data_IF_241600882720
#
_entry.id   IF_241600882720
#
_cell.length_a   1.000
_cell.length_b   1.000
_cell.length_c   1.000
_cell.angle_alpha   90.00
_cell.angle_beta   90.00
_cell.angle_gamma   90.00
#
_symmetry.space_group_name_H-M   'P 1'
#
loop_
_entity.id
_entity.type
_entity.pdbx_description
1 polymer ?
#
# COMPACT_ATOMS: atom_id res chain seq x y z
N UNK A 1 -19.15 -5.75 -11.04
CA UNK A 1 -17.86 -6.08 -10.86
C UNK A 1 -17.01 -5.34 -9.35
N UNK A 2 -16.28 -5.98 -9.16
CA UNK A 2 -15.66 -5.40 -7.71
C UNK A 2 -14.38 -5.27 -8.19
N UNK A 3 -14.22 -4.43 -9.06
CA UNK A 3 -12.78 -3.61 -9.83
C UNK A 3 -12.71 -3.06 -8.48
N UNK A 4 -13.80 -1.72 -7.74
CA UNK A 4 -13.63 -0.72 -6.96
C UNK A 4 -13.40 -1.00 -5.84
N UNK A 5 -13.60 -2.28 -5.19
CA UNK A 5 -13.06 -2.61 -3.43
C UNK A 5 -11.79 -3.14 -3.79
N UNK A 6 -11.06 -2.85 -4.68
CA UNK A 6 -9.53 -3.05 -4.73
C UNK A 6 -8.81 -2.03 -4.61
N UNK A 7 -9.24 -0.83 -4.74
CA UNK A 7 -9.13 0.16 -5.77
C UNK A 7 -7.51 0.85 -4.95
N UNK A 8 -7.39 0.30 -3.39
CA UNK A 8 -6.44 1.22 -3.02
C UNK A 8 -5.00 0.02 -2.98
N UNK A 9 -5.75 -1.27 -3.40
CA UNK A 9 -4.53 -2.53 -3.70
C UNK A 9 -3.96 -2.13 -4.90
N UNK A 10 -4.63 -1.84 -5.89
CA UNK A 10 -4.22 -1.57 -7.47
C UNK A 10 -3.32 0.11 -7.35
N UNK A 11 -3.59 0.54 -6.62
CA UNK A 11 -2.99 2.16 -6.46
C UNK A 11 -1.72 1.63 -5.97
N UNK A 12 -1.40 1.14 -4.43
CA UNK A 12 -0.44 1.00 -4.30
C UNK A 12 0.66 -0.33 -5.38
N UNK A 13 -0.14 -1.37 -5.64
CA UNK A 13 0.90 -1.93 -6.68
C UNK A 13 1.07 -0.90 -7.71
N UNK A 14 0.83 -0.30 -8.16
CA UNK A 14 0.89 0.74 -9.28
C UNK A 14 2.54 1.67 -9.03
N UNK A 15 2.15 1.99 -7.77
CA UNK A 15 3.04 2.93 -7.46
C UNK A 15 4.43 1.83 -7.14
N UNK A 16 4.06 0.62 -6.60
CA UNK A 16 4.89 -0.23 -6.44
C UNK A 16 5.87 -0.48 -7.78
N UNK A 17 5.00 -0.82 -8.66
CA UNK A 17 5.83 -0.94 -10.08
C UNK A 17 6.85 0.19 -10.29
N UNK A 18 6.89 1.36 -10.26
CA UNK A 18 7.77 2.45 -9.94
C UNK A 18 8.96 2.31 -9.01
N UNK A 19 8.67 1.99 -8.07
CA UNK A 19 9.54 1.73 -7.54
C UNK A 19 10.01 0.31 -7.16
N UNK A 20 10.39 -0.34 -8.44
CA UNK A 20 10.78 -1.63 -8.23
C UNK A 20 12.33 -1.66 -8.51
N UNK A 21 12.81 -0.80 -8.71
CA UNK A 21 14.28 -0.67 -8.70
C UNK A 21 14.89 -0.62 -7.21
N UNK A 22 14.29 -0.38 -5.93
CA UNK A 22 14.71 0.02 -4.85
C UNK A 22 14.49 -1.48 -4.08
N UNK A 23 15.12 -1.35 -3.39
CA UNK A 23 15.11 -2.74 -2.11
C UNK A 23 13.92 -2.91 -1.22
N UNK A 24 12.99 -4.14 -1.06
CA UNK A 24 12.12 -3.50 -0.54
C UNK A 24 11.72 -2.97 0.59
N UNK A 25 12.82 -2.90 1.60
CA UNK A 25 12.22 -2.29 2.67
C UNK A 25 12.64 -0.74 2.38
N UNK A 26 13.46 -0.16 1.21
CA UNK A 26 13.05 1.02 0.68
C UNK A 26 12.18 1.72 -0.18
N UNK A 27 11.75 0.27 -0.69
CA UNK A 27 10.50 0.58 -1.56
C UNK A 27 9.19 1.05 -0.61
N UNK A 28 8.90 0.03 0.70
CA UNK A 28 7.94 -0.13 1.26
C UNK A 28 8.71 1.66 2.31
N UNK A 29 9.22 2.29 2.48
CA UNK A 29 9.58 3.55 2.50
C UNK A 29 9.02 4.70 2.24
N UNK A 30 8.96 4.30 0.77
CA UNK A 30 8.59 5.38 0.08
C UNK A 30 7.49 5.59 -0.40
N UNK A 31 6.93 4.16 -0.40
CA UNK A 31 5.51 3.75 -0.31
C UNK A 31 4.61 4.40 0.26
N UNK A 32 5.32 4.54 1.52
CA UNK A 32 4.46 4.95 2.97
C UNK A 32 4.63 6.10 3.15
N UNK A 33 5.23 6.81 2.67
CA UNK A 33 5.74 8.53 2.50
C UNK A 33 4.74 9.16 1.22
N UNK A 34 4.45 8.08 0.43
CA UNK A 34 3.74 8.16 -0.75
C UNK A 34 2.14 8.71 -0.19
N UNK A 35 1.91 7.03 0.67
CA UNK A 35 0.13 7.84 0.79
C UNK A 35 0.08 8.99 1.96
N UNK A 36 1.29 8.28 2.94
CA UNK A 36 1.02 9.94 3.46
C UNK A 36 0.96 11.48 2.58
N UNK A 37 1.71 11.51 2.11
CA UNK A 37 1.64 12.95 1.29
C UNK A 37 0.54 12.97 0.50
N UNK A 38 -0.30 12.15 0.55
CA UNK A 38 -1.24 12.31 -1.10
C UNK A 38 -2.70 11.11 -0.61
N UNK A 39 -2.73 10.38 0.32
CA UNK A 39 -3.79 9.85 0.47
C UNK A 39 -4.51 10.78 1.55
N UNK A 40 -6.03 10.53 1.32
CA UNK A 40 -6.45 10.88 2.27
C UNK A 40 -6.92 9.67 3.41
N UNK A 41 -7.41 10.42 5.06
CA UNK A 41 -7.33 9.13 5.85
C UNK A 41 -7.90 7.61 5.47
N UNK A 42 -9.34 8.27 4.86
CA UNK A 42 -10.11 7.36 4.34
C UNK A 42 -9.45 6.02 3.43
N UNK A 43 -8.72 6.56 2.89
CA UNK A 43 -8.06 5.73 1.84
C UNK A 43 -6.88 5.28 2.49
N UNK A 44 -6.19 5.62 3.64
CA UNK A 44 -5.46 5.13 4.27
C UNK A 44 -5.95 3.90 5.18
N UNK A 45 -7.20 4.13 5.47
CA UNK A 45 -8.07 2.89 6.39
C UNK A 45 -8.15 1.87 5.75
N UNK A 46 -8.58 2.09 4.45
CA UNK A 46 -9.27 1.20 3.84
C UNK A 46 -7.85 0.12 3.31
N UNK A 47 -7.15 0.79 2.92
CA UNK A 47 -5.70 -0.14 3.20
C UNK A 47 -5.16 -1.10 3.92
N UNK A 48 -5.28 -0.05 5.48
CA UNK A 48 -4.78 -1.08 6.66
C UNK A 48 -6.11 -2.19 6.77
N UNK A 49 -7.14 -1.88 6.61
CA UNK A 49 -8.22 -3.12 6.45
C UNK A 49 -8.08 -4.22 5.62
N UNK A 50 -7.70 -3.73 4.45
CA UNK A 50 -7.24 -5.04 3.39
C UNK A 50 -6.28 -5.50 4.25
N UNK A 51 -5.03 -4.74 4.36
CA UNK A 51 -3.68 -5.87 4.75
C UNK A 51 -4.27 -6.50 6.00
N UNK A 52 -4.70 -6.00 7.13
CA UNK A 52 -5.54 -6.76 8.20
C UNK A 52 -5.90 -7.56 7.88
N UNK A 53 -7.08 -7.53 6.80
CA UNK A 53 -8.18 -8.60 7.06
C UNK A 53 -7.62 -10.09 6.09
N UNK A 54 -6.52 -9.57 4.82
CA UNK A 54 -6.33 -10.39 3.80
C UNK A 54 -4.83 -10.53 3.88
N UNK A 55 -3.93 -10.08 4.78
CA UNK A 55 -2.77 -9.84 4.91
C UNK A 55 -1.29 -10.76 3.55
N UNK A 56 -2.62 -11.93 3.32
CA UNK A 56 -1.86 -13.25 2.30
C UNK A 56 -1.41 -12.58 1.06
N UNK A 57 -2.66 -12.24 0.44
CA UNK A 57 -2.68 -11.57 -1.08
C UNK A 57 -2.08 -10.25 -1.30
N UNK A 58 -1.49 -9.70 0.19
CA UNK A 58 -0.52 -8.26 -0.35
C UNK A 58 0.54 -8.94 -0.27
N UNK A 59 1.39 -7.90 -1.11
CA UNK A 59 3.14 -7.84 -1.29
C UNK A 59 2.84 -7.85 0.40
N UNK A 60 4.71 -8.39 0.53
CA UNK A 60 4.85 -7.88 2.02
C UNK A 60 5.78 -6.24 1.83
N UNK A 61 6.08 -5.94 1.24
CA UNK A 61 6.26 -4.53 0.61
C UNK A 61 5.27 -3.67 0.92
N UNK A 62 4.15 -4.22 0.87
CA UNK A 62 2.83 -3.09 1.34
C UNK A 62 2.50 -3.43 2.60
N UNK A 63 2.60 -4.39 3.11
CA UNK A 63 2.53 -4.75 4.70
C UNK A 63 3.60 -4.19 5.30
N UNK A 64 4.60 -3.95 5.02
CA UNK A 64 5.81 -3.11 5.65
C UNK A 64 5.31 -1.60 5.45
N UNK A 65 5.09 -1.51 4.42
CA UNK A 65 4.61 0.27 4.37
C UNK A 65 3.25 0.29 5.24
N UNK A 66 2.39 -0.23 5.01
CA UNK A 66 1.22 0.35 5.85
C UNK A 66 1.82 -0.25 7.52
N UNK A 67 2.98 -1.02 7.96
CA UNK A 67 3.09 -0.61 9.05
C UNK A 67 4.12 0.52 9.59
N UNK A 68 4.54 1.12 8.61
CA UNK A 68 5.28 2.42 8.74
C UNK A 68 4.39 3.90 9.01
N UNK A 69 3.07 3.57 8.45
CA UNK A 69 1.95 5.05 8.97
C UNK A 69 1.53 4.57 10.56
N UNK A 70 2.00 6.12 10.57
CA UNK A 70 1.36 6.54 11.72
C UNK A 70 -0.16 6.23 12.54
#
# INVERSE_FOLDING_TARGET
MSGSEFTEIRLVNDILANLSYLPDDEAATALAGHIERFWDPRMTGRLRERVTVDAASVSTVVVAAVAQLG
#
